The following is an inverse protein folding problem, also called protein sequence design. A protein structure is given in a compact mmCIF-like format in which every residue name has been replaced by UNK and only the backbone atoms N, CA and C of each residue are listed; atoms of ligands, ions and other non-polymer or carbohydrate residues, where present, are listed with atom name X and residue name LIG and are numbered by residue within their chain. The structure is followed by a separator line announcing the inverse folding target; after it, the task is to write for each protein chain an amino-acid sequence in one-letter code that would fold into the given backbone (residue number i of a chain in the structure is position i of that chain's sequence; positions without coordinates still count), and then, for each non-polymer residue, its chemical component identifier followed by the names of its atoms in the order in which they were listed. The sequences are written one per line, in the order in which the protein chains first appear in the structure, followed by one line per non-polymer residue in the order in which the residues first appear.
data_IF_444510427651
#
_entry.id   IF_444510427651
#
_cell.length_a   1.000
_cell.length_b   1.000
_cell.length_c   1.000
_cell.angle_alpha   90.00
_cell.angle_beta   90.00
_cell.angle_gamma   90.00
#
_symmetry.space_group_name_H-M   'P 1'
#
loop_
_entity.id
_entity.type
_entity.pdbx_description
1 polymer ?
#
# COMPACT_ATOMS: atom_id res chain seq x y z
N UNK A 1 4.18 6.51 -18.20
CA UNK A 1 2.81 6.00 -17.72
C UNK A 1 4.09 5.78 -16.52
N UNK A 2 3.50 5.79 -15.56
CA UNK A 2 4.22 5.48 -13.67
C UNK A 2 4.35 3.65 -14.01
N UNK A 3 5.15 3.22 -13.54
CA UNK A 3 5.57 1.69 -13.54
C UNK A 3 4.45 1.11 -12.58
N UNK A 4 4.39 1.54 -11.89
CA UNK A 4 3.32 1.03 -10.35
C UNK A 4 2.12 1.64 -10.45
N UNK A 5 1.73 2.35 -11.29
CA UNK A 5 0.49 3.08 -11.56
C UNK A 5 -0.34 1.51 -11.11
N UNK A 6 -0.52 0.45 -11.72
CA UNK A 6 -1.59 -0.52 -11.68
C UNK A 6 -1.53 -1.14 -9.89
N UNK A 7 -0.82 -0.48 -9.45
CA UNK A 7 -0.62 -1.23 -7.71
C UNK A 7 -1.19 0.01 -6.91
N UNK A 8 -1.50 1.05 -7.24
CA UNK A 8 -2.33 2.00 -6.48
C UNK A 8 -3.89 1.43 -6.07
N UNK A 9 -3.96 1.75 -5.18
CA UNK A 9 -5.36 1.54 -4.56
C UNK A 9 -6.08 -0.45 -4.29
N UNK A 10 -4.53 -1.16 -4.15
CA UNK A 10 -4.61 -2.26 -4.32
C UNK A 10 -4.33 -3.01 -2.48
N UNK A 11 -4.55 -3.70 -1.70
CA UNK A 11 -4.35 -4.25 -0.57
C UNK A 11 -2.82 -4.22 -0.79
N UNK A 12 -2.12 -3.51 0.53
CA UNK A 12 -1.16 -4.03 0.67
C UNK A 12 -0.61 -5.70 0.21
N UNK A 13 -0.95 -6.78 1.07
CA UNK A 13 -0.56 -7.81 0.75
C UNK A 13 -0.81 -8.20 -0.69
N UNK A 14 -1.71 -7.74 -1.33
CA UNK A 14 -1.20 -8.14 -3.25
C UNK A 14 -0.31 -7.31 -3.60
N UNK A 15 0.38 -5.86 -3.46
CA UNK A 15 1.18 -4.95 -3.41
C UNK A 15 2.47 -5.68 -3.07
N UNK A 16 2.51 -6.06 -2.04
CA UNK A 16 3.89 -6.63 -0.90
C UNK A 16 4.07 -8.22 -2.10
N UNK A 17 3.17 -8.84 -2.34
CA UNK A 17 3.38 -10.31 -3.37
C UNK A 17 3.83 -9.93 -4.63
N UNK A 18 3.49 -8.91 -4.99
CA UNK A 18 4.39 -8.44 -6.50
C UNK A 18 5.58 -8.04 -6.76
N UNK A 19 6.18 -7.35 -5.53
CA UNK A 19 7.18 -6.77 -5.50
C UNK A 19 7.66 -7.65 -4.85
N UNK A 20 7.75 -8.73 -3.98
CA UNK A 20 8.54 -10.35 -3.82
C UNK A 20 8.64 -10.62 -5.28
N UNK A 21 7.61 -11.41 -5.85
CA UNK A 21 7.96 -11.93 -6.55
C UNK A 21 8.46 -11.54 -7.90
N UNK A 22 8.89 -9.95 -7.93
CA UNK A 22 9.69 -9.47 -8.77
C UNK A 22 11.16 -8.88 -8.46
N UNK A 23 11.20 -9.70 -7.14
CA UNK A 23 12.64 -9.43 -6.20
C UNK A 23 12.78 -7.09 -6.09
N UNK A 24 12.22 -6.83 -5.81
CA UNK A 24 12.24 -5.46 -5.98
C UNK A 24 12.12 -5.33 -4.32
N UNK A 25 13.35 -4.47 -3.88
CA UNK A 25 13.24 -4.34 -2.30
C UNK A 25 12.07 -3.07 -2.11
N UNK A 26 11.29 -3.26 -0.87
CA UNK A 26 10.27 -1.99 -0.85
C UNK A 26 10.52 -1.72 0.65
N UNK A 27 9.76 -0.54 1.01
CA UNK A 27 9.41 0.00 2.68
C UNK A 27 8.27 0.43 2.63
N UNK A 28 7.48 -0.52 3.72
CA UNK A 28 5.75 0.31 3.92
C UNK A 28 5.89 1.42 5.27
N UNK A 29 5.46 2.98 4.58
CA UNK A 29 4.90 3.50 5.70
C UNK A 29 3.43 4.00 6.02
N UNK A 30 2.81 3.73 6.98
CA UNK A 30 1.45 3.81 7.11
C UNK A 30 0.97 5.24 7.66
N UNK A 31 0.58 5.84 6.97
CA UNK A 31 -0.64 6.60 7.85
C UNK A 31 -1.79 6.26 8.40
N UNK A 32 -1.84 6.81 9.71
CA UNK A 32 -3.03 6.34 10.84
C UNK A 32 -4.14 7.50 11.57
N UNK A 33 -5.10 7.87 10.71
CA UNK A 33 -5.80 8.98 11.31
C UNK A 33 -6.27 8.62 12.88
N UNK A 34 -6.74 9.46 13.60
CA UNK A 34 -6.91 8.78 15.16
C UNK A 34 -8.39 8.91 15.01
N UNK A 35 -9.43 8.78 13.92
CA UNK A 35 -10.69 8.38 14.08
C UNK A 35 -10.82 7.20 13.20
N UNK A 36 -12.44 6.76 13.60
CA UNK A 36 -12.54 5.46 13.37
C UNK A 36 -11.64 4.42 13.32
N UNK A 37 -10.81 4.21 14.15
CA UNK A 37 -9.55 3.51 13.45
C UNK A 37 -9.95 1.64 13.96
N UNK A 38 -10.88 1.56 14.93
CA UNK A 38 -11.60 0.53 14.83
C UNK A 38 -12.54 -0.25 13.65
N UNK A 39 -12.37 0.61 13.10
CA UNK A 39 -13.74 0.33 11.58
C UNK A 39 -12.51 -0.13 10.55
N UNK A 40 -11.49 0.95 10.55
CA UNK A 40 -10.30 0.98 9.50
C UNK A 40 -9.56 -0.19 9.60
N UNK A 41 -10.06 -1.63 8.63
CA UNK A 41 -9.30 -2.82 8.96
C UNK A 41 -8.50 -3.02 7.38
N UNK A 42 -8.53 -2.57 6.21
CA UNK A 42 -8.12 -3.20 5.16
C UNK A 42 -7.09 -2.29 4.89
N UNK A 43 -5.68 -2.52 5.09
CA UNK A 43 -4.69 -1.26 4.54
C UNK A 43 -4.42 -1.63 2.91
N UNK A 44 -4.41 -0.01 2.02
CA UNK A 44 -4.24 -0.08 0.58
C UNK A 44 -3.47 0.49 0.61
N UNK A 45 -2.42 0.60 -0.50
CA UNK A 45 -1.51 1.53 -1.06
C UNK A 45 -2.32 2.84 -1.51
N UNK A 46 -1.60 3.83 -1.15
CA UNK A 46 -2.64 5.66 -1.81
C UNK A 46 -1.47 6.60 -2.22
N UNK A 47 -0.38 5.52 -2.29
CA UNK A 47 1.22 6.46 -3.07
C UNK A 47 2.06 5.29 -2.89
N UNK A 48 2.73 5.33 -4.13
CA UNK A 48 4.34 4.62 -4.56
C UNK A 48 5.24 5.77 -5.16
N UNK A 49 6.45 5.63 -4.41
CA UNK A 49 7.70 6.58 -4.69
C UNK A 49 8.54 5.34 -4.99
N UNK A 50 9.56 5.60 -6.19
CA UNK A 50 10.34 5.36 -6.28
C UNK A 50 11.74 6.34 -5.75
N UNK A 51 12.62 5.41 -5.13
CA UNK A 51 13.50 5.86 -4.70
C UNK A 51 14.79 4.89 -5.34
N UNK A 52 16.25 5.84 -5.63
CA UNK A 52 17.52 4.95 -5.61
C UNK A 52 17.27 3.87 -6.28
N UNK A 53 16.85 2.72 -4.69
CA UNK A 53 17.22 1.70 -5.11
C UNK A 53 16.25 0.40 -4.13
N UNK A 54 14.95 1.51 -3.80
CA UNK A 54 13.75 0.89 -3.30
C UNK A 54 12.49 1.39 -3.88
N UNK A 55 11.22 0.71 -3.04
CA UNK A 55 9.97 1.42 -3.45
C UNK A 55 9.26 1.95 -2.42
N UNK A 56 8.92 2.85 -2.08
CA UNK A 56 8.52 2.99 -1.16
C UNK A 56 6.54 3.15 -0.96
N UNK A 57 6.14 2.63 -0.26
CA UNK A 57 4.63 2.46 -0.15
C UNK A 57 4.11 3.56 0.55
N UNK A 58 3.42 4.39 0.68
CA UNK A 58 2.72 4.64 1.44
C UNK A 58 1.33 4.18 1.82
N UNK A 59 0.76 3.52 2.78
CA UNK A 59 -0.50 2.67 2.73
C UNK A 59 -1.44 3.84 3.65
N UNK A 60 -2.51 3.39 3.77
CA UNK A 60 -3.82 3.73 4.52
C UNK A 60 -4.73 2.90 4.86
N UNK A 61 -5.32 2.59 6.45
CA UNK A 61 -6.60 1.75 6.29
C UNK A 61 -7.71 1.79 5.89
N UNK A 62 -8.64 1.23 5.52
CA UNK A 62 -9.91 1.91 5.08
C UNK A 62 -10.94 0.47 5.56
N UNK A 63 -12.50 0.99 5.61
CA UNK A 63 -13.50 0.31 6.55
C UNK A 63 -14.08 -0.51 5.60
N UNK A 64 -13.71 -1.74 6.39
CA UNK A 64 -14.36 -3.31 5.15
C UNK A 64 -16.13 -2.63 5.41
N UNK A 65 -16.71 -1.94 4.37
CA UNK A 65 -17.53 -1.25 4.27
C UNK A 65 -18.64 -2.25 3.69
N UNK A 66 -18.17 -3.49 3.16
CA UNK A 66 -19.08 -4.80 2.18
C UNK A 66 -19.04 -5.94 3.30
N UNK A 67 -19.36 -6.00 4.08
CA UNK A 67 -19.79 -7.27 5.19
C UNK A 67 -21.34 -6.83 5.45
#
# INVERSE_FOLDING_TARGET
MNKYYNLLGLQLEEVEKYLKEKNITYTVKSIQGKKDTDKLIIPKVIKISELDNCVELLTTKFSDSLK
#
